data_IF_989435979609
#
_entry.id   IF_989435979609
#
_cell.length_a   1.000
_cell.length_b   1.000
_cell.length_c   1.000
_cell.angle_alpha   90.00
_cell.angle_beta   90.00
_cell.angle_gamma   90.00
#
_symmetry.space_group_name_H-M   'P 1'
#
loop_
_entity.id
_entity.type
_entity.pdbx_description
1 polymer ?
#
# COMPACT_ATOMS: atom_id res chain seq x y z
N UNK A 1 -24.89 12.54 -5.95
CA UNK A 1 -24.28 11.59 -5.28
C UNK A 1 -23.83 10.58 -4.84
N UNK A 2 -23.82 9.26 -4.91
CA UNK A 2 -23.83 8.10 -4.44
C UNK A 2 -22.27 8.58 -3.34
N UNK A 3 -21.75 8.87 -2.01
CA UNK A 3 -20.42 8.54 -1.53
C UNK A 3 -20.50 7.35 -1.59
N UNK A 4 -19.05 6.72 -2.52
CA UNK A 4 -18.08 5.60 -2.63
C UNK A 4 -17.32 5.94 -1.56
N UNK A 5 -17.31 4.84 -0.23
CA UNK A 5 -16.98 4.60 0.52
C UNK A 5 -15.66 3.40 0.49
N UNK A 6 -14.80 4.04 0.22
CA UNK A 6 -13.72 2.89 -0.13
C UNK A 6 -12.99 3.28 1.48
N UNK A 7 -12.67 2.03 2.36
CA UNK A 7 -12.03 2.15 3.46
C UNK A 7 -10.37 1.86 3.53
N UNK A 8 -9.95 1.25 2.42
CA UNK A 8 -8.83 1.08 2.57
C UNK A 8 -7.69 1.06 0.86
N UNK A 9 -6.70 1.93 0.95
CA UNK A 9 -5.77 2.28 0.18
C UNK A 9 -4.76 1.09 0.28
N UNK A 10 -4.52 0.50 -0.37
CA UNK A 10 -3.26 -0.42 -0.74
C UNK A 10 -2.34 -0.14 -2.06
N UNK A 11 -1.08 0.32 -1.93
CA UNK A 11 0.15 0.49 -2.91
C UNK A 11 0.85 -0.27 -2.32
N UNK A 12 1.75 -1.32 -3.65
CA UNK A 12 2.23 -2.07 -3.99
C UNK A 12 3.41 -2.32 -5.01
N UNK A 13 4.61 -3.11 -5.06
CA UNK A 13 5.40 -3.45 -5.93
C UNK A 13 4.32 -4.18 -7.23
N UNK A 14 4.68 -3.49 -8.67
CA UNK A 14 3.94 -4.85 -9.49
C UNK A 14 5.11 -5.83 -9.75
N UNK A 15 5.93 -6.27 -9.00
CA UNK A 15 7.01 -7.83 -8.96
C UNK A 15 6.36 -8.77 -8.63
N UNK A 16 6.16 -9.69 -9.57
CA UNK A 16 5.22 -10.87 -9.74
C UNK A 16 5.56 -11.59 -8.58
N UNK A 17 6.76 -11.60 -8.19
CA UNK A 17 6.95 -12.86 -7.04
C UNK A 17 6.47 -12.67 -6.04
N UNK A 18 5.61 -12.09 -5.72
CA UNK A 18 5.54 -11.43 -4.42
C UNK A 18 3.08 -11.24 -4.67
N UNK A 19 2.73 -11.68 -5.73
CA UNK A 19 1.37 -11.63 -5.92
C UNK A 19 0.91 -12.20 -5.19
N UNK A 20 0.86 -13.82 -4.91
CA UNK A 20 0.48 -14.34 -3.58
C UNK A 20 0.08 -13.99 -2.80
N UNK A 21 1.65 -13.37 -1.85
CA UNK A 21 1.94 -12.38 -0.72
C UNK A 21 0.84 -11.83 -0.25
N UNK A 22 0.57 -10.60 -1.73
CA UNK A 22 -0.70 -9.98 -1.45
C UNK A 22 -1.80 -9.93 -1.49
N UNK A 23 -1.90 -10.91 -1.70
CA UNK A 23 -3.15 -11.52 -1.84
C UNK A 23 -3.44 -11.86 -0.62
N UNK A 24 -2.90 -13.16 0.29
CA UNK A 24 -2.30 -13.49 1.70
C UNK A 24 -2.28 -12.37 2.43
N UNK A 25 -1.90 -11.28 2.09
CA UNK A 25 -1.86 -9.96 3.15
C UNK A 25 -3.67 -9.63 3.30
N UNK A 26 -3.90 -8.93 2.43
CA UNK A 26 -5.28 -8.61 2.11
C UNK A 26 -6.41 -9.85 3.11
N UNK A 27 -6.33 -10.71 2.73
CA UNK A 27 -7.24 -11.84 3.38
C UNK A 27 -7.36 -12.01 4.59
N UNK A 28 -5.46 -11.67 5.12
CA UNK A 28 -4.91 -11.45 6.73
C UNK A 28 -5.77 -10.10 7.59
N UNK A 29 -5.81 -9.18 6.71
CA UNK A 29 -6.31 -8.42 7.43
C UNK A 29 -7.99 -7.93 7.04
N UNK A 30 -8.46 -9.34 6.25
CA UNK A 30 -9.98 -9.52 6.48
C UNK A 30 -10.66 -8.14 5.52
N UNK A 31 -10.02 -7.41 4.42
CA UNK A 31 -10.53 -6.61 2.86
C UNK A 31 -11.03 -7.78 2.23
N UNK A 32 -12.26 -7.43 1.97
CA UNK A 32 -12.71 -7.81 1.15
C UNK A 32 -13.10 -6.97 -0.53
N UNK A 33 -12.66 -7.82 -1.73
CA UNK A 33 -13.29 -7.02 -2.44
C UNK A 33 -13.97 -5.70 -2.48
N UNK A 34 -13.74 -5.37 -3.34
CA UNK A 34 -14.88 -3.45 -3.69
C UNK A 34 -14.38 -2.72 -2.31
N UNK A 35 -13.99 -3.47 -1.37
CA UNK A 35 -13.61 -2.33 0.24
C UNK A 35 -12.13 -1.44 0.05
N UNK A 36 -11.47 -1.84 -1.33
CA UNK A 36 -10.02 -1.27 -0.94
C UNK A 36 -9.64 -0.38 -2.67
N UNK A 37 -9.00 0.48 -2.37
CA UNK A 37 -8.10 0.72 -3.85
C UNK A 37 -6.72 0.07 -3.61
N UNK A 38 -6.52 -0.34 -5.62
CA UNK A 38 -5.22 -1.01 -5.19
C UNK A 38 -4.44 -0.35 -6.50
N UNK A 39 -3.25 0.08 -5.94
CA UNK A 39 -2.26 0.28 -7.00
C UNK A 39 -1.08 -0.59 -7.01
N UNK A 40 -0.38 -0.97 -7.98
CA UNK A 40 0.69 -1.34 -8.42
C UNK A 40 1.46 -1.00 -9.08
N UNK A 41 2.54 -0.31 -8.73
CA UNK A 41 3.95 0.68 -9.14
C UNK A 41 5.02 -0.16 -8.91
N UNK A 42 6.17 0.18 -9.72
CA UNK A 42 7.82 -0.03 -9.98
C UNK A 42 8.04 0.36 -8.41
N UNK A 43 8.37 -0.17 -7.40
CA UNK A 43 9.10 0.10 -6.24
C UNK A 43 7.79 0.16 -4.83
N UNK A 44 6.35 0.26 -5.43
CA UNK A 44 5.56 0.23 -4.03
C UNK A 44 5.72 1.09 -3.73
N UNK A 45 5.32 1.33 -1.63
CA UNK A 45 5.43 2.41 -1.24
C UNK A 45 6.54 3.43 -1.04
N UNK A 46 8.13 2.70 -1.91
CA UNK A 46 9.06 3.54 -2.25
C UNK A 46 8.85 4.44 -3.18
N UNK A 47 7.39 4.53 -3.81
CA UNK A 47 7.58 5.30 -5.01
C UNK A 47 6.77 6.73 -5.19
N UNK A 48 7.73 7.28 -4.05
CA UNK A 48 6.86 8.74 -3.04
C UNK A 48 5.96 9.10 -4.69
N UNK A 49 6.60 9.40 -5.80
CA UNK A 49 5.51 10.45 -6.61
C UNK A 49 4.20 9.88 -6.46
N UNK A 50 4.01 8.40 -7.14
CA UNK A 50 3.17 7.83 -7.60
C UNK A 50 2.49 7.14 -5.96
N UNK A 51 2.67 7.37 -4.67
CA UNK A 51 2.15 7.24 -3.40
C UNK A 51 1.21 8.48 -3.27
N UNK A 52 2.17 9.63 -3.41
CA UNK A 52 1.17 10.85 -3.12
C UNK A 52 0.39 11.04 -4.21
N UNK A 53 0.37 10.98 -5.10
CA UNK A 53 -0.62 11.13 -6.38
C UNK A 53 -1.50 10.33 -6.31
N UNK A 54 -1.43 8.84 -5.79
CA UNK A 54 -3.07 8.24 -5.78
C UNK A 54 -3.25 7.93 -4.52
N UNK A 55 -2.85 8.19 -3.18
CA UNK A 55 -3.08 8.85 -1.65
C UNK A 55 -3.98 9.78 -1.95
N UNK A 56 -3.58 11.27 -2.55
CA UNK A 56 -4.96 12.27 -2.47
C UNK A 56 -5.97 11.87 -3.34
N UNK A 57 -5.78 11.16 -4.34
CA UNK A 57 -6.79 10.83 -5.49
C UNK A 57 -8.14 9.30 -4.75
N UNK A 58 -7.42 9.22 -4.22
CA UNK A 58 -8.43 7.85 -3.27
C UNK A 58 -9.02 8.24 -2.20
N UNK A 59 -8.26 9.27 -1.62
CA UNK A 59 -8.86 10.24 -0.28
C UNK A 59 -9.88 10.85 -0.83
N UNK A 60 -9.73 12.00 -1.94
CA UNK A 60 -10.57 12.58 -2.46
C UNK A 60 -11.77 12.55 -2.69
N UNK A 61 -11.55 11.41 -3.62
CA UNK A 61 -12.62 10.84 -4.58
C UNK A 61 -13.81 9.66 -3.31
N UNK A 62 -12.96 9.03 -2.74
CA UNK A 62 -13.61 7.42 -2.28
C UNK A 62 -13.36 8.04 -0.46
N UNK A 63 -13.12 8.92 0.17
CA UNK A 63 -13.22 8.97 1.36
C UNK A 63 -12.31 8.08 2.09
N UNK A 64 -11.00 7.86 1.83
CA UNK A 64 -10.69 6.67 2.56
C UNK A 64 -9.55 6.80 3.82
N UNK A 65 -9.63 6.59 4.86
CA UNK A 65 -9.46 6.70 6.02
C UNK A 65 -7.65 5.81 6.54
N UNK A 66 -7.39 4.58 5.88
CA UNK A 66 -7.07 3.23 6.02
C UNK A 66 -6.05 2.96 4.93
N UNK A 67 -4.68 3.32 5.03
CA UNK A 67 -3.39 2.96 4.23
C UNK A 67 -2.49 1.36 4.35
N UNK A 68 -2.23 0.56 3.63
CA UNK A 68 -1.48 -0.09 3.69
C UNK A 68 -0.38 0.33 2.54
N UNK A 69 1.06 0.47 3.15
CA UNK A 69 2.05 0.62 2.29
C UNK A 69 2.91 -0.21 2.59
N UNK A 70 3.24 -1.17 0.71
CA UNK A 70 3.90 -2.21 0.91
C UNK A 70 4.97 -2.12 0.53
N UNK A 71 6.74 -2.45 0.99
CA UNK A 71 8.09 -2.68 0.30
C UNK A 71 7.89 -4.54 0.51
N UNK A 72 8.51 -4.51 -0.40
CA UNK A 72 9.59 -6.04 -0.56
C UNK A 72 10.72 -6.28 -0.37
N UNK A 73 11.70 -7.27 0.16
CA UNK A 73 12.69 -7.43 -0.11
C UNK A 73 13.39 -7.78 -1.50
N UNK A 74 14.75 -6.88 -1.68
CA UNK A 74 15.28 -7.17 -2.91
C UNK A 74 14.59 -6.80 -4.36
N UNK A 75 13.70 -5.20 -4.41
CA UNK A 75 13.30 -4.67 -5.22
C UNK A 75 14.16 -4.25 -6.12
N UNK A 76 13.87 -4.71 -7.38
CA UNK A 76 14.89 -4.57 -8.36
C UNK A 76 14.41 -2.84 -8.98
N UNK A 77 13.38 -2.06 -8.09
CA UNK A 77 13.30 -0.83 -8.45
C UNK A 77 13.86 0.48 -7.22
N UNK A 78 14.28 -0.89 -6.28
CA UNK A 78 15.58 0.21 -5.78
C UNK A 78 14.60 0.61 -3.79
N UNK A 79 13.28 -0.15 -3.87
CA UNK A 79 12.66 0.22 -2.55
C UNK A 79 13.24 -0.36 -1.72
N UNK A 80 13.38 0.57 0.00
CA UNK A 80 13.65 -0.15 0.81
C UNK A 80 13.43 -0.38 2.12
N UNK A 81 12.97 -0.90 3.07
CA UNK A 81 12.44 -0.61 4.83
C UNK A 81 12.66 1.00 4.87
N UNK A 82 14.38 1.22 4.63
CA UNK A 82 14.26 3.13 5.37
C UNK A 82 13.37 3.68 4.70
N UNK A 83 12.87 3.28 3.46
CA UNK A 83 11.63 4.23 2.63
C UNK A 83 10.74 4.44 3.36
N UNK A 84 10.08 3.59 4.25
CA UNK A 84 8.95 3.75 5.16
C UNK A 84 8.64 4.82 5.59
N UNK A 85 9.82 5.37 6.16
CA UNK A 85 9.94 7.05 7.23
C UNK A 85 9.40 7.63 6.36
N UNK A 86 9.80 8.26 5.04
CA UNK A 86 9.10 8.79 4.28
C UNK A 86 8.07 8.80 3.72
N UNK A 87 7.76 7.34 3.42
CA UNK A 87 6.16 6.97 2.94
C UNK A 87 5.35 7.05 3.99
N UNK A 88 5.57 7.20 5.04
CA UNK A 88 4.48 7.38 6.44
C UNK A 88 4.75 8.84 6.41
N UNK A 89 5.27 9.51 6.35
CA UNK A 89 5.09 10.96 6.09
C UNK A 89 3.84 11.41 5.51
N UNK A 90 4.02 10.85 3.89
CA UNK A 90 3.74 11.20 2.76
C UNK A 90 2.08 10.67 3.03
N UNK A 91 1.72 9.63 3.52
CA UNK A 91 0.54 9.24 3.55
C UNK A 91 -0.15 9.52 5.05
N UNK A 92 0.49 10.14 5.66
CA UNK A 92 -0.05 10.92 7.38
C UNK A 92 -0.64 11.94 6.55
N UNK A 93 -0.62 12.84 5.45
CA UNK A 93 -0.95 13.75 4.95
C UNK A 93 -2.66 13.56 4.42
N UNK A 94 -2.59 12.25 4.41
CA UNK A 94 -3.84 11.78 3.94
C UNK A 94 -5.39 10.85 4.54
N UNK A 95 -4.27 9.98 5.28
CA UNK A 95 -4.75 8.81 6.15
C UNK A 95 -4.71 9.06 7.58
N UNK A 96 -5.29 8.62 8.45
CA UNK A 96 -5.44 8.14 9.97
C UNK A 96 -5.14 7.43 10.34
N UNK A 97 -5.13 6.37 9.72
CA UNK A 97 -4.44 4.66 9.95
C UNK A 97 -3.69 4.74 8.77
N UNK A 98 -2.29 4.11 9.42
CA UNK A 98 -1.14 3.68 8.04
C UNK A 98 -0.52 2.27 8.54
N UNK A 99 -0.81 1.54 7.72
CA UNK A 99 0.12 0.11 7.90
C UNK A 99 1.39 0.08 7.05
N UNK A 100 2.24 -0.10 8.16
CA UNK A 100 3.20 -0.51 7.34
C UNK A 100 3.92 -2.14 7.21
N UNK A 101 3.78 -2.56 5.89
CA UNK A 101 4.15 -4.41 5.23
C UNK A 101 5.70 -4.72 4.66
N UNK A 102 6.37 -4.81 5.18
CA UNK A 102 7.41 -5.26 4.43
C UNK A 102 7.25 -7.00 4.11
N UNK A 103 7.36 -7.19 2.80
CA UNK A 103 7.51 -8.94 2.40
C UNK A 103 8.57 -9.43 1.83
N UNK A 104 9.00 -10.50 2.73
CA UNK A 104 10.59 -11.03 2.93
C UNK A 104 10.24 -12.14 1.24
N UNK A 105 11.04 -12.25 0.62
CA UNK A 105 11.66 -13.42 -0.44
C UNK A 105 10.64 -15.03 -0.90
N UNK A 106 10.30 -15.12 0.66
CA UNK A 106 10.01 -16.64 0.76
C UNK A 106 8.58 -16.39 1.18
N UNK A 107 7.96 -14.82 0.72
CA UNK A 107 6.32 -14.58 1.22
C UNK A 107 6.47 -14.54 2.77
N UNK A 108 7.05 -14.20 3.29
CA UNK A 108 6.16 -13.73 4.61
C UNK A 108 6.67 -12.50 4.92
N UNK A 109 5.50 -11.84 5.97
CA UNK A 109 5.04 -10.86 5.92
C UNK A 109 5.37 -10.20 6.93
N UNK A 110 5.65 -8.99 7.58
CA UNK A 110 6.24 -8.56 8.90
C UNK A 110 5.46 -7.16 8.22
N UNK A 111 4.90 -7.26 10.19
CA UNK A 111 3.71 -5.52 10.28
C UNK A 111 4.96 -4.77 11.10
N UNK A 112 5.45 -3.29 10.80
CA UNK A 112 6.44 -2.61 11.06
C UNK A 112 5.51 -1.70 11.88
#
# INVERSE_FOLDING_TARGET
MKKHTCKNFIIHCIDFRFQKAHEELISKLGINYGDFDRVAVAGGAGNFEQLRTHAEISNRLHDTDTVILTIHEDCGAGAKKEDFTKAKEIANEFFSQVKLVHINLDGSIEEL
#
